data_IF_164926512641
#
_entry.id   IF_164926512641
#
_cell.length_a   1.000
_cell.length_b   1.000
_cell.length_c   1.000
_cell.angle_alpha   90.00
_cell.angle_beta   90.00
_cell.angle_gamma   90.00
#
_symmetry.space_group_name_H-M   'P 1'
#
loop_
_entity.id
_entity.type
_entity.pdbx_description
1 polymer ?
#
# COMPACT_ATOMS: atom_id res chain seq x y z
N UNK A 1 12.70 11.43 15.91
CA UNK A 1 11.69 10.27 15.64
C UNK A 1 10.48 11.13 14.78
N UNK A 2 10.28 10.41 13.56
CA UNK A 2 9.48 11.47 12.91
C UNK A 2 7.68 11.44 14.06
N UNK A 3 7.17 12.44 13.69
CA UNK A 3 5.70 12.52 14.35
C UNK A 3 4.75 11.72 13.26
N UNK A 4 3.59 11.23 13.83
CA UNK A 4 2.56 10.84 12.92
C UNK A 4 1.93 11.51 11.54
N UNK A 5 1.87 12.82 11.52
CA UNK A 5 1.93 13.91 10.61
C UNK A 5 3.16 13.74 9.31
N UNK A 6 4.61 13.87 9.88
CA UNK A 6 5.52 13.22 8.85
C UNK A 6 5.43 11.61 8.64
N UNK A 7 5.04 10.98 9.07
CA UNK A 7 4.85 9.53 8.63
C UNK A 7 4.00 9.67 8.07
N UNK A 8 2.39 10.01 8.02
CA UNK A 8 1.52 10.15 7.36
C UNK A 8 2.05 11.10 5.75
N UNK A 9 2.59 12.19 5.82
CA UNK A 9 3.06 12.98 4.57
C UNK A 9 4.06 12.18 3.57
N UNK A 10 4.79 11.09 4.48
CA UNK A 10 5.79 10.46 3.51
C UNK A 10 4.95 9.16 2.92
N UNK A 11 3.97 8.49 3.68
CA UNK A 11 2.74 7.64 2.95
C UNK A 11 1.99 8.27 2.03
N UNK A 12 1.44 9.13 2.02
CA UNK A 12 0.82 10.03 0.78
C UNK A 12 1.92 10.14 -0.41
N UNK A 13 3.27 10.30 -0.67
CA UNK A 13 3.55 10.05 -1.23
C UNK A 13 4.22 9.60 -2.01
N UNK A 14 4.44 8.13 -1.40
CA UNK A 14 4.48 6.98 -1.88
C UNK A 14 3.24 6.33 -2.54
N UNK A 15 2.42 6.50 -1.84
CA UNK A 15 1.10 6.26 -2.28
C UNK A 15 1.05 6.91 -4.02
N UNK A 16 0.89 8.47 -4.14
CA UNK A 16 0.89 9.60 -5.11
C UNK A 16 1.91 8.68 -6.35
N UNK A 17 3.00 8.22 -5.91
CA UNK A 17 3.96 8.04 -6.38
C UNK A 17 3.34 6.17 -7.45
N UNK A 18 3.07 5.32 -6.61
CA UNK A 18 2.51 4.60 -6.78
C UNK A 18 1.09 4.13 -7.79
N UNK A 19 0.39 5.30 -7.33
CA UNK A 19 -1.25 5.22 -8.18
C UNK A 19 -0.56 5.80 -9.64
N UNK A 20 0.57 6.48 -9.65
CA UNK A 20 1.18 7.39 -10.73
C UNK A 20 1.39 6.01 -11.82
N UNK A 21 2.25 5.30 -11.63
CA UNK A 21 3.19 3.91 -12.06
C UNK A 21 1.55 2.80 -12.68
N UNK A 22 0.78 3.24 -11.57
CA UNK A 22 -0.41 2.06 -11.97
C UNK A 22 -0.99 2.28 -13.03
N UNK A 23 -1.66 3.97 -13.54
CA UNK A 23 -2.07 4.34 -14.93
C UNK A 23 -0.66 4.48 -15.62
N UNK A 24 0.24 4.54 -15.53
CA UNK A 24 1.81 4.13 -16.56
C UNK A 24 1.83 2.91 -17.02
N UNK A 25 1.18 2.28 -16.51
CA UNK A 25 1.29 0.32 -16.73
C UNK A 25 0.40 0.02 -17.66
N UNK A 26 -0.92 0.65 -18.25
CA UNK A 26 -1.95 0.44 -18.90
C UNK A 26 -1.78 -0.37 -20.31
N UNK A 27 -0.59 0.18 -20.89
CA UNK A 27 0.15 -0.42 -22.55
C UNK A 27 0.51 -2.07 -21.87
N UNK A 28 1.11 -2.34 -20.06
CA UNK A 28 1.48 -3.74 -20.34
C UNK A 28 0.27 -4.36 -19.50
N UNK A 29 -0.48 -3.46 -18.83
CA UNK A 29 -1.62 -4.13 -17.32
C UNK A 29 -1.64 -5.91 -17.17
N UNK A 30 -1.62 -6.67 -18.08
CA UNK A 30 -1.27 -7.75 -18.64
C UNK A 30 -0.65 -8.51 -19.12
N UNK A 31 0.58 -7.92 -19.90
CA UNK A 31 2.01 -8.84 -19.93
C UNK A 31 2.93 -9.27 -19.43
N UNK A 32 2.83 -10.53 -19.12
CA UNK A 32 3.72 -11.73 -18.63
C UNK A 32 4.98 -11.41 -18.64
N UNK A 33 5.79 -10.78 -17.69
CA UNK A 33 7.73 -10.45 -17.96
C UNK A 33 8.10 -11.55 -17.86
N UNK A 34 8.03 -13.09 -17.94
CA UNK A 34 8.58 -13.88 -17.60
C UNK A 34 7.89 -15.01 -17.57
N UNK A 35 8.11 -16.13 -17.11
CA UNK A 35 7.87 -17.24 -15.86
C UNK A 35 8.06 -17.23 -14.89
N UNK A 36 7.19 -17.10 -14.12
CA UNK A 36 7.51 -17.17 -12.43
C UNK A 36 7.44 -15.43 -12.24
N UNK A 37 7.13 -14.32 -12.76
CA UNK A 37 7.35 -13.09 -12.60
C UNK A 37 5.89 -12.41 -13.00
N UNK A 38 5.52 -11.53 -12.13
CA UNK A 38 4.20 -10.85 -11.88
C UNK A 38 3.63 -9.92 -13.12
N UNK A 39 2.75 -10.34 -13.19
CA UNK A 39 2.17 -8.57 -14.06
C UNK A 39 2.30 -7.61 -13.34
N UNK A 40 1.89 -6.55 -14.56
CA UNK A 40 1.48 -5.39 -14.12
C UNK A 40 0.22 -5.28 -12.72
N UNK A 41 -1.16 -6.07 -12.98
CA UNK A 41 -2.01 -6.02 -12.76
C UNK A 41 -1.63 -7.01 -11.28
N UNK A 42 -1.16 -8.29 -10.98
CA UNK A 42 -0.91 -8.55 -10.31
C UNK A 42 -0.26 -8.18 -9.10
N UNK A 43 0.81 -6.86 -9.37
CA UNK A 43 1.53 -6.18 -8.48
C UNK A 43 0.94 -5.47 -7.52
N UNK A 44 -0.04 -4.67 -8.96
CA UNK A 44 -1.22 -3.55 -8.24
C UNK A 44 -2.26 -4.40 -7.28
N UNK A 45 -2.56 -5.67 -7.25
CA UNK A 45 -3.74 -6.28 -6.94
C UNK A 45 -2.95 -6.45 -5.37
N UNK A 46 -1.73 -6.85 -5.29
CA UNK A 46 -1.21 -7.19 -4.65
C UNK A 46 -0.70 -6.50 -3.50
N UNK A 47 -0.82 -5.11 -3.81
CA UNK A 47 -0.43 -3.56 -2.95
C UNK A 47 -1.80 -3.39 -2.76
N UNK A 48 -2.88 -3.23 -3.08
CA UNK A 48 -3.74 -2.58 -2.88
C UNK A 48 -4.43 -3.68 -1.45
N UNK A 49 -4.54 -5.01 -1.43
CA UNK A 49 -4.52 -5.87 -0.83
C UNK A 49 -4.08 -5.75 0.87
N UNK A 50 -2.30 -5.16 0.46
CA UNK A 50 -1.68 -4.87 1.48
C UNK A 50 -1.42 -3.91 2.06
N UNK A 51 -1.97 -2.71 1.43
CA UNK A 51 -1.93 -1.52 2.17
C UNK A 51 -3.09 -1.21 3.37
N UNK A 52 -4.34 -2.20 2.79
CA UNK A 52 -4.86 -2.48 3.92
C UNK A 52 -4.64 -3.40 4.97
N UNK A 53 -3.79 -4.21 4.45
CA UNK A 53 -3.53 -5.72 5.90
C UNK A 53 -2.27 -4.46 6.63
N UNK A 54 -1.81 -3.64 5.90
CA UNK A 54 -0.47 -2.99 6.48
C UNK A 54 -1.22 -1.98 8.09
N UNK A 55 -2.39 -1.35 7.31
CA UNK A 55 -3.06 -0.26 8.15
C UNK A 55 -4.20 -1.65 9.22
N UNK A 56 -4.41 -2.43 9.01
CA UNK A 56 -4.56 -3.31 9.76
C UNK A 56 -3.50 -3.66 11.34
N UNK A 57 -2.39 -3.96 11.00
CA UNK A 57 -1.57 -3.72 11.66
C UNK A 57 -0.94 -3.15 12.45
N UNK A 58 -1.07 -1.81 12.21
CA UNK A 58 -1.62 -0.78 12.98
C UNK A 58 -2.51 -0.10 13.32
N UNK A 59 -3.61 -0.71 13.53
CA UNK A 59 -4.66 -0.99 14.03
C UNK A 59 -4.79 -1.66 15.06
N UNK A 60 -4.55 -2.82 14.87
CA UNK A 60 -4.19 -3.95 16.01
C UNK A 60 -3.13 -3.29 17.07
N UNK A 61 -2.10 -2.99 16.49
CA UNK A 61 -1.36 -2.37 17.58
C UNK A 61 -1.44 -1.46 18.48
N UNK A 62 -2.59 -0.66 18.28
CA UNK A 62 -3.12 0.21 18.71
C UNK A 62 -4.83 -0.35 19.09
N UNK A 63 -4.92 -1.54 19.63
CA UNK A 63 -5.91 -1.82 20.12
C UNK A 63 -7.52 -1.83 19.32
N UNK A 64 -7.36 -1.15 17.70
CA UNK A 64 -8.72 -0.76 17.21
C UNK A 64 -8.88 -2.07 16.25
N UNK A 65 -10.46 -1.94 15.78
CA UNK A 65 -10.58 -3.19 14.65
C UNK A 65 -9.85 -2.13 13.60
N UNK A 66 -9.30 -3.32 12.41
CA UNK A 66 -8.67 -3.06 11.32
C UNK A 66 -9.19 -3.13 10.05
N UNK A 67 -9.09 -3.37 8.98
CA UNK A 67 -10.01 -3.21 7.70
C UNK A 67 -10.35 -5.10 7.35
N UNK A 68 -11.68 -4.45 6.77
CA UNK A 68 -11.63 -6.08 6.34
C UNK A 68 -10.90 -6.48 4.94
N UNK A 69 -10.77 -8.05 5.22
CA UNK A 69 -9.62 -8.22 4.12
C UNK A 69 -10.62 -8.77 3.09
N UNK A 70 -10.12 -8.71 1.86
CA UNK A 70 -10.83 -8.54 0.73
C UNK A 70 -9.49 -8.97 -0.62
N UNK A 71 -9.87 -9.49 -1.89
CA UNK A 71 -9.17 -10.10 -3.20
C UNK A 71 -9.52 -8.94 -4.24
N UNK A 72 -8.72 -7.97 -4.57
CA UNK A 72 -9.01 -7.14 -5.69
C UNK A 72 -9.01 -7.86 -7.10
N UNK A 73 -9.46 -8.28 -7.98
CA UNK A 73 -10.25 -8.41 -9.03
C UNK A 73 -9.98 -7.43 -10.53
N UNK A 74 -8.95 -6.38 -10.81
CA UNK A 74 -8.56 -5.00 -11.94
C UNK A 74 -8.75 -5.53 -13.20
N UNK A 75 -9.45 -5.40 -13.63
CA UNK A 75 -9.81 -5.83 -15.23
C UNK A 75 -8.84 -4.80 -15.99
N UNK A 76 -8.60 -3.78 -15.65
CA UNK A 76 -7.73 -2.29 -16.17
C UNK A 76 -7.00 -2.01 -15.02
N UNK A 77 -5.29 -1.22 -15.30
CA UNK A 77 -5.08 0.07 -14.62
C UNK A 77 -5.46 1.00 -14.08
N UNK A 78 -6.95 1.29 -14.77
CA UNK A 78 -8.09 2.78 -14.21
C UNK A 78 -9.00 1.84 -13.04
N UNK A 79 -9.44 0.56 -12.87
CA UNK A 79 -10.26 -0.36 -12.70
C UNK A 79 -9.28 -0.20 -11.03
N UNK A 80 -8.04 -0.52 -11.92
CA UNK A 80 -7.13 -0.40 -10.18
C UNK A 80 -6.63 0.76 -9.71
N UNK A 81 -6.54 1.77 -10.00
CA UNK A 81 -6.49 3.47 -9.66
C UNK A 81 -7.57 3.93 -8.79
N UNK A 82 -8.83 3.42 -9.46
CA UNK A 82 -10.39 3.87 -8.54
C UNK A 82 -10.15 2.61 -7.33
N UNK A 83 -9.48 1.28 -7.47
CA UNK A 83 -9.98 0.58 -6.18
C UNK A 83 -8.63 0.98 -5.28
N UNK A 84 -7.36 1.31 -5.78
CA UNK A 84 -6.29 1.93 -4.66
C UNK A 84 -6.74 3.41 -4.48
N UNK A 85 -7.33 4.06 -4.77
CA UNK A 85 -7.96 5.28 -3.79
C UNK A 85 -8.87 5.12 -3.17
N UNK A 86 -9.68 4.14 -3.50
CA UNK A 86 -10.98 3.62 -2.26
C UNK A 86 -10.15 2.77 -1.24
N UNK A 87 -9.00 2.21 -1.74
CA UNK A 87 -8.55 1.42 -0.22
C UNK A 87 -8.30 2.69 0.49
N UNK A 88 -6.56 3.65 -0.03
CA UNK A 88 -6.31 4.63 0.77
C UNK A 88 -7.10 5.28 1.54
N UNK A 89 -8.37 5.76 1.23
CA UNK A 89 -9.63 6.42 1.44
C UNK A 89 -9.59 6.00 3.10
N UNK A 90 -9.68 4.54 2.75
CA UNK A 90 -10.06 3.73 3.76
C UNK A 90 -9.28 3.63 5.03
N UNK A 91 -7.68 3.69 4.27
CA UNK A 91 -6.49 3.40 5.97
C UNK A 91 -6.32 5.09 6.29
N UNK A 92 -6.39 6.03 5.37
CA UNK A 92 -6.46 7.40 6.06
C UNK A 92 -7.28 7.55 6.99
N UNK A 93 -8.76 7.31 7.01
CA UNK A 93 -10.12 7.42 7.97
C UNK A 93 -9.57 6.28 9.02
N UNK A 94 -8.48 5.42 9.22
CA UNK A 94 -8.02 5.00 10.50
C UNK A 94 -6.76 5.17 10.78
N UNK A 95 -5.72 5.81 10.19
CA UNK A 95 -4.20 6.18 10.12
C UNK A 95 -4.40 7.48 10.76
N UNK A 96 -5.02 8.17 10.57
CA UNK A 96 -5.93 9.85 11.20
C UNK A 96 -5.93 9.85 12.61
N UNK A 97 -5.84 9.06 12.93
CA UNK A 97 -6.29 8.89 15.12
C UNK A 97 -5.17 8.25 15.35
N UNK A 98 -4.05 8.05 14.81
CA UNK A 98 -2.40 8.08 15.44
C UNK A 98 -1.65 9.19 15.65
N UNK A 99 -1.62 8.90 17.50
CA UNK A 99 -0.96 9.76 17.78
C UNK A 99 0.55 9.49 18.19
N UNK A 100 0.74 10.63 18.67
CA UNK A 100 2.66 10.32 19.77
C UNK A 100 2.74 9.61 20.08
N UNK A 101 1.97 9.19 21.14
CA UNK A 101 2.01 7.97 22.12
C UNK A 101 1.91 6.34 21.82
N UNK A 102 1.12 6.33 20.30
CA UNK A 102 0.86 5.49 19.65
C UNK A 102 2.26 5.00 18.73
N UNK A 103 2.93 6.00 18.47
CA UNK A 103 4.37 5.40 17.33
C UNK A 103 4.79 4.48 17.88
N UNK A 104 5.04 4.27 19.34
CA UNK A 104 5.96 3.42 20.29
C UNK A 104 5.14 1.90 20.41
N UNK A 105 3.83 1.79 20.37
CA UNK A 105 3.40 0.71 20.68
C UNK A 105 3.45 -0.29 19.62
N UNK A 106 3.13 -1.99 20.14
CA UNK A 106 3.76 -3.04 19.47
C UNK A 106 3.09 -3.64 19.00
N UNK A 107 3.03 -3.96 17.38
CA UNK A 107 2.60 -5.15 16.71
C UNK A 107 3.00 -6.57 17.17
N UNK A 108 2.83 -7.72 17.65
CA UNK A 108 2.69 -8.84 18.12
C UNK A 108 4.49 -9.15 17.20
N UNK A 109 4.28 -9.31 15.49
CA UNK A 109 4.97 -10.15 15.02
C UNK A 109 5.90 -8.58 14.20
N UNK A 110 5.66 -7.53 13.47
CA UNK A 110 6.37 -6.26 13.29
C UNK A 110 6.80 -5.12 13.57
N UNK A 111 7.13 -5.17 14.76
CA UNK A 111 7.41 -3.94 15.68
C UNK A 111 6.60 -2.95 15.95
N UNK A 112 7.07 -1.33 15.68
CA UNK A 112 6.66 -0.51 16.51
C UNK A 112 5.77 0.12 15.60
N UNK A 113 4.37 1.26 15.58
CA UNK A 113 3.78 1.56 14.42
C UNK A 113 4.53 2.72 13.99
N UNK A 114 5.11 3.38 14.21
CA UNK A 114 6.48 3.98 13.36
C UNK A 114 7.19 2.69 12.53
N UNK A 115 7.81 1.93 12.77
CA UNK A 115 8.34 1.00 11.82
C UNK A 115 7.12 0.05 11.18
N UNK A 116 5.90 0.00 11.12
CA UNK A 116 4.91 -0.03 10.34
C UNK A 116 4.91 0.59 9.45
N UNK A 117 4.80 2.14 9.93
CA UNK A 117 4.79 3.45 8.38
C UNK A 117 5.47 3.08 7.51
N UNK A 118 7.11 2.49 7.76
CA UNK A 118 8.17 2.34 7.02
C UNK A 118 7.91 1.94 6.36
N UNK A 119 7.74 0.67 7.08
CA UNK A 119 7.06 -0.88 6.18
C UNK A 119 6.55 -0.78 5.07
N UNK A 120 5.31 -0.09 4.92
CA UNK A 120 4.35 0.48 3.99
C UNK A 120 5.31 1.61 2.80
N UNK A 121 6.00 2.54 3.10
CA UNK A 121 6.39 3.43 2.26
C UNK A 121 7.45 2.35 1.74
N UNK A 122 8.20 1.56 2.11
CA UNK A 122 9.22 0.97 1.36
C UNK A 122 8.22 -0.28 0.77
N UNK A 123 7.23 -0.94 1.04
CA UNK A 123 6.13 -1.94 0.30
C UNK A 123 5.57 -1.00 -1.09
N UNK A 124 5.73 0.15 -0.88
CA UNK A 124 4.94 1.13 -1.85
C UNK A 124 6.22 1.30 -3.00
N UNK A 125 7.43 1.51 -2.70
CA UNK A 125 8.28 1.72 -3.33
C UNK A 125 8.80 0.90 -4.36
N UNK A 126 8.82 0.04 -3.75
CA UNK A 126 9.88 -1.74 -4.01
C UNK A 126 8.64 -1.86 -5.64
N UNK A 127 7.52 -1.69 -5.00
CA UNK A 127 6.35 -2.19 -6.04
C UNK A 127 6.00 -1.42 -7.18
N UNK A 128 6.18 -0.13 -6.94
CA UNK A 128 6.34 1.00 -7.96
C UNK A 128 7.09 0.93 -8.82
N UNK A 129 8.34 0.23 -8.41
CA UNK A 129 9.88 0.12 -9.67
C UNK A 129 9.23 -1.32 -9.91
N UNK A 130 8.98 -2.37 -9.37
CA UNK A 130 7.78 -3.71 -10.05
C UNK A 130 7.09 -3.46 -11.14
N UNK A 131 6.19 -2.53 -11.07
CA UNK A 131 5.10 -2.46 -11.75
C UNK A 131 5.29 -1.33 -13.02
N UNK A 132 6.51 -0.85 -13.11
CA UNK A 132 6.94 0.15 -13.99
C UNK A 132 8.11 -0.82 -14.89
N UNK A 133 8.77 -1.86 -14.58
CA UNK A 133 9.49 -2.96 -15.05
C UNK A 133 8.58 -4.02 -15.61
N UNK A 134 7.33 -4.61 -14.96
CA UNK A 134 6.68 -5.39 -15.96
C UNK A 134 5.75 -4.64 -16.75
N UNK A 135 5.28 -3.84 -16.87
CA UNK A 135 5.08 -2.66 -17.54
C UNK A 135 5.60 -2.76 -19.35
N UNK A 136 6.99 -2.76 -18.71
CA UNK A 136 7.85 -2.68 -20.38
C UNK A 136 8.20 -3.41 -20.27
N UNK A 137 8.45 -5.00 -20.39
CA UNK A 137 8.98 -5.97 -20.68
C UNK A 137 7.81 -6.61 -21.93
#
# INVERSE_FOLDING_TARGET
MATPDELRATLADARATFREAIEAAEMGWRRSPGEGEWTAQEIAEHVIQIEARITTMVCEACGYPGIEAWEPDCASSIEAVDEFDAVVSNCDAKLKYVTPEDLEKKHEMFGDVAGIFEMNVNHLVEHTAQILAAAEA
#
